data_IF_092684276108
#
_entry.id   IF_092684276108
#
_cell.length_a   1.000
_cell.length_b   1.000
_cell.length_c   1.000
_cell.angle_alpha   90.00
_cell.angle_beta   90.00
_cell.angle_gamma   90.00
#
_symmetry.space_group_name_H-M   'P 1'
#
loop_
_entity.id
_entity.type
_entity.pdbx_description
1 polymer ?
#
# COMPACT_ATOMS: atom_id res chain seq x y z
N UNK A 1 7.54 1.57 14.83
CA UNK A 1 6.39 1.70 15.22
C UNK A 1 6.13 3.09 15.09
N UNK A 2 7.23 3.97 16.72
CA UNK A 2 7.00 5.31 16.30
C UNK A 2 6.77 6.36 15.40
N UNK A 3 7.49 5.69 13.53
CA UNK A 3 7.57 6.97 12.65
C UNK A 3 6.19 6.81 11.95
N UNK A 4 5.79 5.39 11.95
CA UNK A 4 4.06 5.64 11.26
C UNK A 4 2.92 6.30 12.27
N UNK A 5 3.35 6.47 13.42
CA UNK A 5 2.61 6.48 14.25
C UNK A 5 2.24 7.84 14.74
N UNK A 6 3.80 8.75 13.72
CA UNK A 6 3.69 9.99 14.05
C UNK A 6 3.20 10.83 12.76
N UNK A 7 2.72 10.03 11.64
CA UNK A 7 2.51 10.60 10.85
C UNK A 7 1.19 10.40 10.17
N UNK A 8 0.40 9.98 11.62
CA UNK A 8 -1.23 9.94 12.06
C UNK A 8 -1.44 8.79 10.58
N UNK A 9 -0.72 7.80 10.43
CA UNK A 9 -1.24 6.68 9.56
C UNK A 9 -2.18 5.86 10.26
N UNK A 10 -3.34 5.58 11.07
CA UNK A 10 -4.20 4.96 11.38
C UNK A 10 -4.95 3.49 11.01
N UNK A 11 -5.23 3.83 9.41
CA UNK A 11 -5.57 2.91 9.04
C UNK A 11 -5.40 2.82 7.50
N UNK A 12 -5.13 1.48 6.69
CA UNK A 12 -4.90 2.39 5.38
C UNK A 12 -6.15 2.25 4.51
N UNK A 13 -5.69 3.08 3.37
CA UNK A 13 -7.00 3.88 2.49
C UNK A 13 -7.46 2.24 1.81
N UNK A 14 -8.75 2.37 1.12
CA UNK A 14 -9.22 0.71 0.54
C UNK A 14 -8.87 0.62 -0.57
N UNK A 15 -7.87 1.25 -1.53
CA UNK A 15 -6.95 0.71 -2.45
C UNK A 15 -5.88 -0.17 -1.90
N UNK A 16 -5.48 0.72 -0.69
CA UNK A 16 -4.67 -0.24 -0.01
C UNK A 16 -4.75 -1.38 0.59
N UNK A 17 -5.67 -1.10 1.67
CA UNK A 17 -6.48 -2.51 2.07
C UNK A 17 -6.21 -3.62 0.97
N UNK A 18 -7.02 -3.57 -0.25
CA UNK A 18 -7.26 -4.22 -1.14
C UNK A 18 -6.10 -4.38 -1.89
N UNK A 19 -5.28 -3.74 -1.99
CA UNK A 19 -3.90 -3.82 -2.73
C UNK A 19 -2.66 -4.98 -1.87
N UNK A 20 -2.36 -4.26 -0.92
CA UNK A 20 -1.53 -4.97 -0.55
C UNK A 20 -1.71 -6.82 -0.22
N UNK A 21 -2.47 -7.11 -0.22
CA UNK A 21 -2.67 -8.80 0.02
C UNK A 21 -2.84 -9.47 -1.03
N UNK A 22 -2.84 -8.69 -2.50
CA UNK A 22 -2.96 -9.12 -3.71
C UNK A 22 -1.37 -9.33 -4.43
N UNK A 23 -0.79 -7.96 -3.78
CA UNK A 23 0.64 -7.55 -4.93
C UNK A 23 1.66 -8.62 -3.47
N UNK A 24 1.25 -8.50 -2.20
CA UNK A 24 2.01 -9.19 -1.23
C UNK A 24 2.24 -10.54 -1.91
N UNK A 25 1.40 -11.03 -2.41
CA UNK A 25 1.38 -12.35 -2.69
C UNK A 25 2.42 -12.49 -3.76
N UNK A 26 2.73 -11.88 -4.72
CA UNK A 26 3.33 -12.23 -5.87
C UNK A 26 2.63 -12.17 -6.92
N UNK A 27 1.11 -12.09 -6.98
CA UNK A 27 0.79 -11.51 -8.33
C UNK A 27 1.05 -10.72 -8.93
N UNK A 28 1.04 -10.26 -10.19
CA UNK A 28 0.52 -8.63 -10.73
C UNK A 28 -0.34 -8.14 -10.60
N UNK A 29 -0.61 -6.81 -10.39
CA UNK A 29 -2.07 -6.20 -10.11
C UNK A 29 -2.34 -4.63 -11.06
N UNK A 30 -3.27 -5.05 -11.14
CA UNK A 30 -3.66 -3.13 -11.52
C UNK A 30 -4.18 -2.78 -10.72
N UNK A 31 -4.21 -1.35 -10.21
CA UNK A 31 -5.33 -0.72 -9.09
C UNK A 31 -5.42 0.72 -9.93
N UNK A 32 -7.27 0.38 -10.04
CA UNK A 32 -7.89 1.79 -10.22
C UNK A 32 -8.59 2.74 -9.12
N UNK A 33 -7.71 3.58 -9.22
CA UNK A 33 -8.71 4.65 -7.75
C UNK A 33 -8.19 6.31 -8.01
N UNK A 34 -8.83 7.17 -7.73
CA UNK A 34 -8.71 8.73 -8.10
C UNK A 34 -7.61 9.11 -7.54
N UNK A 35 -7.25 10.57 -7.62
CA UNK A 35 -6.00 10.79 -7.57
C UNK A 35 -6.10 11.48 -5.77
N UNK A 36 -4.98 11.31 -4.93
CA UNK A 36 -4.93 11.49 -3.91
C UNK A 36 -5.59 10.22 -2.70
N UNK A 37 -6.29 9.36 -3.63
CA UNK A 37 -6.48 7.67 -2.81
C UNK A 37 -5.57 6.62 -2.21
N UNK A 38 -4.19 7.30 -2.52
CA UNK A 38 -2.92 6.51 -1.49
C UNK A 38 -2.27 5.31 -2.29
N UNK A 39 -3.22 5.23 -3.95
CA UNK A 39 -2.42 4.50 -4.92
C UNK A 39 -0.55 4.33 -4.73
N UNK A 40 -0.16 5.24 -3.85
CA UNK A 40 1.71 5.67 -4.50
C UNK A 40 2.10 4.57 -3.17
N UNK A 41 1.21 4.63 -1.97
CA UNK A 41 1.88 3.73 -0.94
C UNK A 41 1.56 2.23 -1.54
N UNK A 42 0.31 2.02 -1.80
CA UNK A 42 -0.24 1.19 -2.24
C UNK A 42 0.46 0.13 -3.03
N UNK A 43 1.43 0.38 -4.13
CA UNK A 43 2.39 -0.21 -4.67
C UNK A 43 3.86 -0.29 -4.22
N UNK A 44 4.03 1.06 -3.48
CA UNK A 44 5.56 0.75 -2.55
C UNK A 44 5.78 -0.23 -1.54
N UNK A 45 4.62 0.03 -1.02
CA UNK A 45 4.95 -1.14 0.90
C UNK A 45 5.15 -2.43 -0.06
N UNK A 46 4.59 -2.55 -0.77
CA UNK A 46 4.75 -4.33 -1.07
C UNK A 46 6.01 -4.56 -2.05
N UNK A 47 6.68 -3.61 -2.67
CA UNK A 47 7.40 -3.36 -3.62
C UNK A 47 8.69 -3.44 -2.85
N UNK A 48 8.76 -2.58 -1.46
CA UNK A 48 9.76 -2.69 -0.61
C UNK A 48 10.19 -4.17 0.05
N UNK A 49 8.96 -4.57 0.49
CA UNK A 49 8.90 -6.14 0.89
C UNK A 49 9.49 -7.10 -0.01
N UNK A 50 9.32 -6.95 -1.11
CA UNK A 50 9.81 -8.05 -2.24
C UNK A 50 11.41 -7.68 -3.09
N UNK A 51 12.29 -6.16 -2.64
CA UNK A 51 13.33 -6.16 -2.63
C UNK A 51 14.64 -6.72 -2.63
N UNK A 52 14.17 -7.36 -1.07
CA UNK A 52 15.33 -8.28 -0.53
C UNK A 52 15.57 -9.60 -0.90
#
# INVERSE_FOLDING_TARGET
>A
MDVIARQNFTEPTAIQAQGWPVALSGLDMVGVAQTGSGKTLSYLLPAIVHIN
#
